data_IF_890336144732
#
_entry.id   IF_890336144732
#
_cell.length_a   1.000
_cell.length_b   1.000
_cell.length_c   1.000
_cell.angle_alpha   90.00
_cell.angle_beta   90.00
_cell.angle_gamma   90.00
#
_symmetry.space_group_name_H-M   'P 1'
#
loop_
_entity.id
_entity.type
_entity.pdbx_description
1 polymer ?
#
# COMPACT_ATOMS: atom_id res chain seq x y z
N UNK A 1 -7.18 11.02 -2.39
CA UNK A 1 -7.78 9.73 -2.09
C UNK A 1 -7.14 8.28 -1.90
N UNK A 2 -6.48 7.61 -0.66
CA UNK A 2 -6.03 6.23 -0.76
C UNK A 2 -6.84 5.51 -1.00
N UNK A 3 -6.91 4.61 -1.88
CA UNK A 3 -7.28 3.22 -2.50
C UNK A 3 -6.22 2.44 -1.31
N UNK A 4 -7.24 1.22 -0.75
CA UNK A 4 -6.25 0.61 0.09
C UNK A 4 -7.15 -1.21 -0.14
N UNK A 5 -6.36 -1.82 -1.32
CA UNK A 5 -6.59 -3.31 -1.03
C UNK A 5 -6.60 -4.06 -0.16
N UNK A 6 -7.46 -5.20 -0.25
CA UNK A 6 -6.66 -5.96 1.12
C UNK A 6 -6.15 -5.82 2.34
N UNK A 7 -7.06 -4.86 3.22
CA UNK A 7 -6.50 -4.33 4.15
C UNK A 7 -6.12 -5.42 5.27
N UNK A 8 -7.28 -6.68 5.61
CA UNK A 8 -6.46 -7.23 6.25
C UNK A 8 -4.87 -8.34 5.46
N UNK A 9 -4.56 -7.96 4.78
CA UNK A 9 -3.33 -8.58 4.16
C UNK A 9 -2.27 -7.90 4.14
N UNK A 10 -2.78 -6.50 4.20
CA UNK A 10 -1.49 -5.36 4.23
C UNK A 10 -1.55 -5.03 5.87
N UNK A 11 -2.33 -5.32 6.63
CA UNK A 11 -1.94 -5.03 8.00
C UNK A 11 -1.82 -3.81 8.51
N UNK A 12 -0.68 -3.50 8.98
CA UNK A 12 -0.10 -2.32 9.40
C UNK A 12 -0.18 -0.61 8.09
N UNK A 13 0.26 -1.77 7.01
CA UNK A 13 0.28 -0.87 6.14
C UNK A 13 -1.02 -0.43 5.28
N UNK A 14 -1.82 -0.78 6.05
CA UNK A 14 -3.55 -0.40 5.52
C UNK A 14 -4.14 0.76 6.23
N UNK A 15 -3.20 0.73 7.55
CA UNK A 15 -3.38 1.52 8.47
C UNK A 15 -2.73 3.20 8.19
N UNK A 16 -1.66 3.04 7.88
CA UNK A 16 -0.18 4.21 7.45
C UNK A 16 -0.96 4.74 6.07
N UNK A 17 -1.47 3.60 5.07
CA UNK A 17 -2.18 4.30 4.04
C UNK A 17 -3.42 5.37 3.94
N UNK A 18 -3.90 4.93 5.36
CA UNK A 18 -4.86 6.22 5.58
C UNK A 18 -4.62 7.25 6.67
N UNK A 19 -2.92 7.90 6.37
CA UNK A 19 -2.30 8.54 7.68
C UNK A 19 -2.51 8.10 8.96
N UNK A 20 -2.88 6.90 9.22
CA UNK A 20 -3.09 6.57 10.61
C UNK A 20 -1.56 5.96 11.61
N UNK A 21 -1.50 6.72 12.75
CA UNK A 21 -0.46 5.99 13.31
C UNK A 21 -0.55 4.35 13.67
N UNK A 22 0.18 3.75 13.42
CA UNK A 22 0.11 2.41 14.08
C UNK A 22 1.19 2.24 15.59
N UNK A 23 0.67 2.21 16.12
CA UNK A 23 2.02 2.22 17.45
C UNK A 23 1.49 0.48 18.71
N UNK A 24 2.35 0.30 18.79
CA UNK A 24 2.60 -0.70 19.65
C UNK A 24 2.34 0.07 21.12
N UNK A 25 1.77 -0.31 21.79
CA UNK A 25 1.71 0.14 23.39
C UNK A 25 2.71 0.04 24.48
N UNK A 26 3.86 0.36 23.94
CA UNK A 26 5.13 0.21 24.58
C UNK A 26 5.95 1.01 24.13
N UNK A 27 6.25 1.59 23.28
CA UNK A 27 7.62 2.17 21.90
C UNK A 27 7.11 4.25 22.72
N UNK A 28 8.50 4.52 23.71
CA UNK A 28 8.37 5.72 23.48
C UNK A 28 8.95 6.86 23.00
N UNK A 29 8.63 6.10 21.39
CA UNK A 29 9.10 7.49 20.82
C UNK A 29 8.48 8.38 20.23
N UNK A 30 6.65 8.09 20.48
CA UNK A 30 5.85 9.14 20.49
C UNK A 30 5.05 9.18 21.30
N UNK A 31 5.41 9.55 22.43
CA UNK A 31 4.88 10.37 23.78
C UNK A 31 3.59 10.93 23.85
N UNK A 32 2.93 11.35 22.50
CA UNK A 32 1.55 11.57 22.49
C UNK A 32 1.00 11.18 21.52
N UNK A 33 0.76 10.32 20.38
CA UNK A 33 0.01 9.93 19.15
C UNK A 33 -0.79 8.70 20.19
N UNK A 34 -2.19 8.73 20.27
CA UNK A 34 -2.74 7.31 20.65
C UNK A 34 -2.68 6.82 19.21
N UNK A 35 -2.50 5.29 19.19
CA UNK A 35 -2.79 4.00 18.24
C UNK A 35 -4.00 4.87 17.21
N UNK A 36 -3.87 4.78 16.24
CA UNK A 36 -5.30 4.74 15.34
C UNK A 36 -4.92 6.68 15.21
N UNK A 37 -4.54 7.33 16.05
CA UNK A 37 -4.57 8.80 15.54
C UNK A 37 -3.77 8.79 14.46
N UNK A 38 -3.58 10.03 13.79
CA UNK A 38 -3.93 10.50 12.46
C UNK A 38 -1.88 11.25 12.72
N UNK A 39 -1.73 10.90 11.97
CA UNK A 39 -0.20 11.26 11.77
C UNK A 39 -0.44 13.01 11.20
N UNK A 40 0.15 13.78 11.91
CA UNK A 40 0.03 15.59 11.73
C UNK A 40 0.76 15.77 10.60
N UNK A 41 0.64 15.46 9.05
CA UNK A 41 1.32 15.66 7.80
C UNK A 41 0.39 17.31 7.39
N UNK A 42 -0.42 17.29 7.74
CA UNK A 42 -1.67 18.72 7.08
C UNK A 42 -2.13 17.98 6.26
N UNK A 43 -2.18 17.06 5.36
CA UNK A 43 -3.09 16.55 4.31
C UNK A 43 -4.16 15.82 4.91
N UNK A 44 -5.36 16.08 4.71
CA UNK A 44 -6.55 15.66 4.55
C UNK A 44 -6.62 14.28 3.63
N UNK A 45 -6.85 13.03 4.47
CA UNK A 45 -6.65 11.51 3.28
C UNK A 45 -8.01 11.14 3.52
N UNK A 46 -9.15 10.71 2.49
CA UNK A 46 -10.22 10.37 2.15
C UNK A 46 -9.78 8.66 2.02
N UNK A 47 -10.13 7.90 2.31
CA UNK A 47 -9.76 6.49 1.82
C UNK A 47 -10.68 5.58 1.59
N UNK A 48 -10.82 4.70 0.53
CA UNK A 48 -11.96 3.48 0.34
C UNK A 48 -10.80 2.09 0.70
N UNK A 49 -11.54 1.50 1.36
CA UNK A 49 -11.20 -0.42 1.37
C UNK A 49 -12.08 -0.76 0.15
N UNK A 50 -11.22 -1.61 -0.36
CA UNK A 50 -11.16 -3.15 -0.97
C UNK A 50 -10.82 -4.16 -0.09
N UNK A 51 -11.65 -5.18 0.54
CA UNK A 51 -11.39 -6.72 1.42
C UNK A 51 -11.29 -7.29 0.64
N UNK A 52 -10.69 -8.51 0.75
CA UNK A 52 -9.74 -9.33 0.28
C UNK A 52 -10.71 -10.69 0.29
N UNK A 53 -11.87 -10.47 0.94
CA UNK A 53 -13.36 -11.22 1.06
C UNK A 53 -14.21 -10.52 1.06
N UNK A 54 -15.31 -11.39 0.53
CA UNK A 54 -16.72 -11.02 0.52
C UNK A 54 -17.44 -11.44 1.83
N UNK A 55 -18.75 -11.47 1.90
CA UNK A 55 -18.87 -12.03 3.23
C UNK A 55 -19.21 -13.59 3.70
N UNK A 56 -19.34 -13.96 2.14
CA UNK A 56 -19.49 -15.17 1.90
C UNK A 56 -17.93 -16.26 2.06
N UNK A 57 -17.30 -15.21 2.46
CA UNK A 57 -15.53 -15.85 2.42
C UNK A 57 -14.81 -15.93 1.05
N UNK A 58 -15.35 -15.65 0.09
CA UNK A 58 -14.82 -15.99 -1.60
C UNK A 58 -13.76 -14.56 -1.45
N UNK A 59 -12.69 -15.40 -2.40
CA UNK A 59 -12.04 -13.66 -2.70
C UNK A 59 -12.49 -13.37 -3.66
N UNK A 60 -12.30 -12.09 -3.54
CA UNK A 60 -12.80 -10.95 -4.43
C UNK A 60 -11.84 -10.09 -5.44
N UNK A 61 -11.98 -9.84 -6.92
CA UNK A 61 -11.37 -8.91 -7.77
C UNK A 61 -12.03 -7.59 -7.65
N UNK A 62 -10.97 -6.94 -7.25
CA UNK A 62 -11.35 -5.40 -7.24
C UNK A 62 -11.05 -4.88 -8.33
N UNK A 63 -10.37 -5.06 -9.20
CA UNK A 63 -9.57 -4.30 -10.68
C UNK A 63 -10.98 -3.55 -11.15
N UNK A 64 -12.18 -3.94 -11.15
CA UNK A 64 -12.83 -2.78 -11.79
C UNK A 64 -13.63 -2.08 -11.01
N UNK A 65 -13.74 -2.09 -9.98
CA UNK A 65 -14.13 -0.88 -8.81
C UNK A 65 -13.01 -0.03 -8.15
N UNK A 66 -11.81 -0.85 -8.20
CA UNK A 66 -11.13 0.29 -8.09
C UNK A 66 -10.47 1.14 -9.27
N UNK A 67 -10.92 0.81 -10.91
CA UNK A 67 -10.91 1.73 -11.90
C UNK A 67 -12.00 2.68 -11.79
N UNK A 68 -13.26 2.17 -11.28
CA UNK A 68 -14.62 3.10 -11.32
C UNK A 68 -14.09 4.22 -10.05
N UNK A 69 -13.25 3.66 -9.11
CA UNK A 69 -13.13 4.74 -7.81
C UNK A 69 -11.98 5.92 -8.37
N UNK A 70 -11.32 5.20 -9.27
CA UNK A 70 -9.86 5.99 -9.62
C UNK A 70 -10.91 6.89 -10.68
N UNK A 71 -11.88 7.02 -11.36
CA UNK A 71 -12.58 7.60 -12.31
C UNK A 71 -13.14 8.75 -11.88
N UNK A 72 -14.01 8.15 -10.63
CA UNK A 72 -15.13 8.99 -10.05
C UNK A 72 -14.43 10.38 -8.84
N UNK A 73 -13.13 10.18 -8.76
CA UNK A 73 -12.41 11.31 -8.07
C UNK A 73 -11.20 11.72 -7.98
N UNK A 74 -10.64 11.62 -9.49
CA UNK A 74 -9.26 11.84 -10.52
C UNK A 74 -9.21 13.19 -10.75
N UNK A 75 -10.83 14.11 -10.51
CA UNK A 75 -10.63 15.16 -10.77
C UNK A 75 -10.19 15.90 -9.78
N UNK A 76 -10.46 15.50 -8.66
CA UNK A 76 -11.13 16.14 -7.59
C UNK A 76 -9.48 15.94 -6.45
N UNK A 77 -8.91 14.65 -6.50
CA UNK A 77 -7.91 14.16 -5.83
C UNK A 77 -6.89 13.74 -6.27
N UNK A 78 -5.83 13.94 -5.69
CA UNK A 78 -4.60 12.60 -5.94
C UNK A 78 -4.53 11.90 -5.34
N UNK A 79 -4.73 10.68 -6.32
CA UNK A 79 -4.30 9.57 -5.90
C UNK A 79 -3.65 8.46 -5.86
N UNK A 80 -3.77 7.69 -4.65
CA UNK A 80 -2.87 6.91 -4.75
C UNK A 80 -3.55 5.22 -3.76
N UNK A 81 -3.28 4.44 -5.22
CA UNK A 81 -3.71 3.07 -4.86
C UNK A 81 -2.67 2.16 -3.98
N UNK A 82 -3.00 1.71 -3.00
CA UNK A 82 -2.43 0.94 -2.28
C UNK A 82 -2.96 -0.85 -2.56
N UNK A 83 -1.40 -2.01 -3.12
CA UNK A 83 -1.93 -3.00 -3.46
C UNK A 83 -0.67 -3.59 -2.76
N UNK A 84 -1.41 -4.84 -2.49
CA UNK A 84 -0.33 -6.33 -2.05
C UNK A 84 -0.19 -7.47 -2.88
N UNK A 85 1.51 -7.57 -2.62
CA UNK A 85 1.98 -8.69 -3.44
C UNK A 85 2.64 -9.28 -2.62
N UNK A 86 2.30 -10.67 -2.84
CA UNK A 86 3.43 -11.43 -2.08
C UNK A 86 3.10 -11.52 -0.37
N UNK A 87 1.40 -12.05 -0.26
CA UNK A 87 1.02 -11.83 0.98
C UNK A 87 1.24 -12.90 2.21
N UNK A 88 0.87 -12.55 3.23
CA UNK A 88 1.42 -13.85 4.22
C UNK A 88 0.64 -15.29 4.09
N UNK A 89 -0.81 -15.01 3.64
CA UNK A 89 -1.78 -15.52 3.36
C UNK A 89 -1.69 -16.55 2.09
N UNK A 90 -1.24 -15.71 1.02
CA UNK A 90 -1.25 -16.00 -0.51
C UNK A 90 -2.15 -15.14 -1.35
N UNK A 91 -2.96 -14.56 -0.64
CA UNK A 91 -4.05 -14.01 -1.04
C UNK A 91 -3.76 -12.33 -1.26
N UNK A 92 -2.75 -12.04 -2.62
CA UNK A 92 -2.41 -11.21 -3.44
C UNK A 92 -3.42 -10.37 -4.38
N UNK A 93 -3.02 -9.14 -4.93
CA UNK A 93 -3.60 -8.28 -6.09
C UNK A 93 -2.78 -8.87 -7.33
N UNK A 94 -3.50 -9.08 -8.26
CA UNK A 94 -3.15 -9.09 -9.62
C UNK A 94 -2.38 -7.96 -10.62
N UNK A 95 -1.04 -8.27 -10.54
CA UNK A 95 -0.16 -6.89 -11.55
C UNK A 95 -0.88 -6.32 -12.15
N UNK A 96 -2.18 -7.06 -13.44
CA UNK A 96 -2.64 -6.74 -14.32
C UNK A 96 -3.33 -5.43 -13.66
N UNK A 97 -3.62 -4.86 -12.96
CA UNK A 97 -4.58 -4.07 -12.04
C UNK A 97 -3.61 -3.02 -12.61
N UNK A 98 -2.15 -2.92 -12.04
CA UNK A 98 -1.09 -1.52 -12.57
C UNK A 98 -0.88 -1.81 -14.26
N UNK A 99 -0.96 -2.83 -15.07
CA UNK A 99 -0.71 -3.00 -16.04
C UNK A 99 -1.65 -2.44 -16.85
N UNK A 100 -2.86 -2.37 -16.70
CA UNK A 100 -3.80 -2.22 -17.73
C UNK A 100 -4.45 -0.60 -17.24
N UNK A 101 -4.12 -0.38 -16.07
CA UNK A 101 -4.94 0.76 -14.99
C UNK A 101 -4.24 2.23 -15.32
N UNK A 102 -4.93 3.17 -15.29
CA UNK A 102 -4.37 4.72 -15.31
C UNK A 102 -2.81 4.76 -14.98
N UNK A 103 -2.09 5.80 -15.70
CA UNK A 103 -0.96 6.32 -15.61
C UNK A 103 -0.83 7.46 -14.54
N UNK A 104 -1.54 8.23 -14.20
CA UNK A 104 -1.77 9.15 -13.88
C UNK A 104 -2.11 9.55 -12.46
N UNK A 105 -2.24 7.96 -11.89
CA UNK A 105 -2.10 7.60 -10.35
C UNK A 105 -0.56 7.10 -9.41
N UNK A 106 -0.83 7.52 -8.34
CA UNK A 106 0.14 6.69 -7.50
C UNK A 106 0.53 5.38 -7.25
N UNK A 107 1.03 4.44 -7.71
CA UNK A 107 0.73 2.70 -7.31
C UNK A 107 1.56 2.66 -6.32
N UNK A 108 1.10 2.00 -4.84
CA UNK A 108 2.44 1.80 -4.10
C UNK A 108 1.59 0.16 -3.93
N UNK A 109 2.87 -0.41 -3.57
CA UNK A 109 2.69 -1.71 -3.98
C UNK A 109 3.56 -2.44 -2.22
N UNK A 110 2.92 -3.10 -1.35
CA UNK A 110 3.40 -3.76 -0.47
C UNK A 110 3.90 -4.88 -1.04
N UNK A 111 5.27 -5.29 -0.96
CA UNK A 111 6.10 -6.40 -1.29
C UNK A 111 6.92 -6.65 -0.06
N UNK A 112 6.17 -6.38 1.39
CA UNK A 112 6.74 -6.94 2.77
C UNK A 112 7.57 -7.25 3.46
N UNK A 113 6.69 -9.12 2.21
CA UNK A 113 6.92 -10.08 2.60
C UNK A 113 8.22 -10.64 2.20
N UNK A 114 8.93 -9.80 1.00
CA UNK A 114 9.76 -10.00 0.15
C UNK A 114 9.66 -11.60 -0.53
N UNK A 115 8.66 -11.93 -0.94
CA UNK A 115 8.28 -13.27 -1.19
C UNK A 115 8.06 -12.93 -3.04
N UNK A 116 8.15 -12.06 -3.63
CA UNK A 116 7.83 -11.83 -4.97
C UNK A 116 9.61 -12.37 -5.54
N UNK A 117 9.77 -12.27 -6.71
CA UNK A 117 10.60 -12.36 -7.81
C UNK A 117 11.47 -11.11 -7.81
N UNK A 118 12.77 -11.23 -8.25
CA UNK A 118 13.54 -10.08 -8.23
C UNK A 118 13.30 -9.72 -9.42
N UNK A 119 12.65 -10.15 -10.13
CA UNK A 119 11.99 -9.57 -11.87
C UNK A 119 10.84 -8.72 -11.93
N UNK A 120 10.24 -9.07 -11.18
CA UNK A 120 8.97 -7.95 -10.67
C UNK A 120 9.08 -6.95 -10.14
N UNK A 121 10.23 -6.95 -9.16
CA UNK A 121 10.55 -5.20 -8.65
C UNK A 121 11.47 -4.39 -9.63
N UNK A 122 11.89 -5.07 -10.65
CA UNK A 122 12.43 -4.17 -12.11
C UNK A 122 11.10 -4.00 -12.64
N UNK A 123 10.26 -4.61 -12.58
CA UNK A 123 9.36 -4.54 -13.33
C UNK A 123 8.30 -3.35 -13.02
N UNK A 124 7.86 -3.28 -11.64
CA UNK A 124 7.20 -2.39 -11.11
C UNK A 124 7.88 -1.03 -11.03
N UNK A 125 8.92 -1.31 -10.46
CA UNK A 125 10.00 -0.11 -10.64
C UNK A 125 9.70 0.77 -11.85
N UNK A 126 9.87 0.20 -13.11
CA UNK A 126 9.68 0.92 -14.75
C UNK A 126 8.22 0.84 -15.00
N UNK A 127 7.72 0.53 -13.96
CA UNK A 127 5.88 1.39 -14.01
C UNK A 127 5.71 2.24 -13.04
N UNK A 128 6.88 2.99 -12.74
CA UNK A 128 6.72 4.10 -11.47
C UNK A 128 6.05 4.02 -10.75
N UNK A 129 5.83 2.25 -10.08
CA UNK A 129 5.31 1.74 -8.86
C UNK A 129 6.26 2.23 -7.88
N UNK A 130 5.97 3.19 -6.11
CA UNK A 130 6.33 3.16 -5.21
C UNK A 130 6.36 1.60 -4.53
N UNK A 131 7.50 0.83 -4.11
CA UNK A 131 7.54 -0.48 -3.62
C UNK A 131 7.79 -0.40 -1.78
N UNK A 132 7.05 -0.63 -0.79
CA UNK A 132 7.22 -0.94 0.16
C UNK A 132 7.70 -2.51 0.31
N UNK A 133 8.95 -2.46 1.15
CA UNK A 133 9.69 -3.48 1.73
C UNK A 133 9.99 -3.67 3.33
N UNK A 134 10.36 -4.77 3.40
CA UNK A 134 11.29 -4.71 4.69
C UNK A 134 11.60 -6.40 5.02
N UNK A 135 12.84 -5.91 5.78
CA UNK A 135 13.73 -7.02 5.95
C UNK A 135 13.31 -7.58 7.36
N UNK A 136 12.86 -7.27 8.58
CA UNK A 136 11.87 -7.62 9.62
C UNK A 136 11.17 -9.20 9.57
N UNK A 137 10.81 -9.25 8.43
CA UNK A 137 9.91 -10.64 8.24
C UNK A 137 10.78 -12.14 7.88
N UNK A 138 10.83 -11.72 6.64
CA UNK A 138 11.43 -12.96 6.30
C UNK A 138 13.05 -13.02 5.73
N UNK A 139 13.64 -12.20 6.21
CA UNK A 139 14.98 -12.39 6.12
C UNK A 139 15.62 -11.95 7.77
N UNK A 140 14.65 -12.06 8.59
CA UNK A 140 15.12 -11.85 10.08
C UNK A 140 16.11 -10.68 10.23
N UNK A 141 15.94 -9.24 9.33
CA UNK A 141 16.56 -8.43 10.04
C UNK A 141 16.05 -7.62 11.23
N UNK A 142 16.66 -7.06 11.75
CA UNK A 142 15.97 -6.34 13.23
C UNK A 142 14.34 -5.46 12.86
N UNK A 143 13.94 -5.60 14.25
CA UNK A 143 12.36 -4.58 13.95
C UNK A 143 12.56 -3.64 13.30
N UNK A 144 11.22 -3.77 12.58
CA UNK A 144 11.50 -1.99 12.06
C UNK A 144 12.13 -2.21 11.04
N UNK A 145 13.44 -2.68 10.22
CA UNK A 145 13.75 -2.84 9.08
C UNK A 145 13.14 -2.52 8.19
N UNK A 146 12.60 -1.71 7.33
CA UNK A 146 11.97 -1.58 5.88
C UNK A 146 12.57 -0.18 4.97
N UNK A 147 12.03 -0.53 3.75
CA UNK A 147 12.27 0.53 3.01
C UNK A 147 11.08 1.41 1.88
N UNK A 148 11.70 2.38 1.20
CA UNK A 148 10.47 3.04 0.70
C UNK A 148 11.55 2.44 -0.84
N UNK A 149 11.26 1.78 -1.97
CA UNK A 149 11.98 2.06 -3.13
C UNK A 149 11.13 3.00 -4.28
N UNK A 150 12.02 4.02 -4.60
CA UNK A 150 11.36 5.23 -5.31
C UNK A 150 11.57 5.43 -6.58
N UNK A 151 10.77 5.19 -7.74
CA UNK A 151 11.15 5.13 -8.93
C UNK A 151 12.00 6.63 -9.68
N UNK A 152 12.79 6.80 -10.76
CA UNK A 152 13.53 7.76 -10.69
C UNK A 152 12.76 8.74 -11.27
N UNK A 153 11.28 8.55 -11.57
CA UNK A 153 10.71 9.58 -11.99
C UNK A 153 10.03 10.34 -11.13
N UNK A 154 10.19 10.10 -9.27
CA UNK A 154 9.68 10.83 -8.54
C UNK A 154 11.20 11.38 -7.93
N UNK A 155 12.12 10.53 -8.38
CA UNK A 155 13.63 11.22 -7.44
C UNK A 155 14.05 12.43 -7.76
N UNK A 156 13.08 13.17 -8.64
CA UNK A 156 13.83 14.50 -9.11
C UNK A 156 13.01 15.69 -8.19
N UNK A 157 11.97 14.99 -7.80
CA UNK A 157 10.96 16.05 -6.55
C UNK A 157 10.88 15.86 -4.70
N UNK A 158 12.31 15.34 -4.88
CA UNK A 158 12.38 15.19 -3.68
C UNK A 158 14.01 15.98 -3.50
#
# INVERSE_FOLDING_TARGET
>A
MSLITRPEELGTGSILANTAHYHAEKTQVLDNVEKGGRIGCGIKVDHMLFPARDTDGGIVDHKRKIYEAIETYRETHTILVNLVIGSKSGIEDSITIINDGPKDVTWVVDLCQMRARPKLFNELLAQNCLLMITGSKFYQSPPFSGALLVPEAYAQEV
#
